data_IF_469621678800
#
_entry.id   IF_469621678800
#
_cell.length_a   1.000
_cell.length_b   1.000
_cell.length_c   1.000
_cell.angle_alpha   90.00
_cell.angle_beta   90.00
_cell.angle_gamma   90.00
#
_symmetry.space_group_name_H-M   'P 1'
#
loop_
_entity.id
_entity.type
_entity.pdbx_description
1 polymer ?
#
# COMPACT_ATOMS: atom_id res chain seq x y z
N UNK A 1 15.55 1.48 3.48
CA UNK A 1 16.93 1.72 2.78
C UNK A 1 17.04 3.28 2.65
N UNK A 2 18.03 3.99 2.93
CA UNK A 2 18.21 5.56 2.84
C UNK A 2 17.53 6.01 1.14
N UNK A 3 16.51 6.89 1.13
CA UNK A 3 16.35 7.70 -0.06
C UNK A 3 17.70 8.66 -0.92
N UNK A 4 18.16 7.50 -2.19
CA UNK A 4 19.17 8.16 -2.56
C UNK A 4 18.96 9.59 -3.66
N UNK A 5 17.46 10.07 -2.91
CA UNK A 5 16.65 11.27 -3.79
C UNK A 5 15.70 11.82 -3.13
N UNK A 6 15.89 13.23 -2.79
CA UNK A 6 14.74 14.07 -2.27
C UNK A 6 13.60 13.54 -2.67
N UNK A 7 12.87 14.14 -1.58
CA UNK A 7 11.38 14.24 -1.53
C UNK A 7 10.78 15.39 -2.73
N UNK A 8 11.43 16.26 -2.88
CA UNK A 8 10.74 17.12 -3.96
C UNK A 8 11.10 16.54 -5.29
N UNK A 9 12.35 15.89 -5.38
CA UNK A 9 12.69 14.71 -6.58
C UNK A 9 12.04 14.15 -7.07
N UNK A 10 11.75 13.05 -5.90
CA UNK A 10 10.83 11.96 -6.07
C UNK A 10 8.96 12.07 -6.50
N UNK A 11 8.66 13.10 -5.78
CA UNK A 11 7.55 13.73 -6.33
C UNK A 11 7.23 14.55 -7.86
N UNK A 12 8.56 14.88 -8.20
CA UNK A 12 8.71 15.63 -9.41
C UNK A 12 8.56 13.97 -10.43
N UNK A 13 9.40 13.18 -10.51
CA UNK A 13 10.05 11.95 -11.05
C UNK A 13 7.98 11.22 -11.27
N UNK A 14 7.72 10.94 -10.11
CA UNK A 14 6.23 10.19 -9.97
C UNK A 14 5.39 10.57 -10.72
N UNK A 15 4.97 12.54 -10.55
CA UNK A 15 3.86 13.04 -11.36
C UNK A 15 4.12 13.27 -12.77
N UNK A 16 5.63 13.14 -13.04
CA UNK A 16 6.01 13.28 -14.57
C UNK A 16 5.85 12.03 -15.13
N UNK A 17 5.74 10.90 -14.80
CA UNK A 17 5.28 9.37 -15.11
C UNK A 17 3.82 8.81 -14.47
N UNK A 18 3.03 10.05 -14.46
CA UNK A 18 1.50 9.81 -13.94
C UNK A 18 1.10 8.95 -12.72
N UNK A 19 1.87 9.07 -11.43
CA UNK A 19 1.61 8.98 -10.21
C UNK A 19 0.37 9.67 -10.00
N UNK A 20 -0.69 8.94 -9.43
CA UNK A 20 -1.97 9.23 -8.65
C UNK A 20 -1.53 9.88 -7.34
N UNK A 21 -0.83 9.70 -6.47
CA UNK A 21 -0.33 10.11 -4.94
C UNK A 21 0.79 10.15 -4.35
N UNK A 22 1.56 10.93 -3.54
CA UNK A 22 2.86 10.91 -3.52
C UNK A 22 2.90 11.01 -1.84
N UNK A 23 3.40 10.18 -1.22
CA UNK A 23 3.55 10.43 0.23
C UNK A 23 4.80 9.93 1.39
N UNK A 24 5.42 10.84 1.87
CA UNK A 24 6.33 10.83 2.79
C UNK A 24 5.56 10.14 3.67
N UNK A 25 6.52 8.60 4.34
CA UNK A 25 6.27 8.55 5.94
C UNK A 25 7.16 8.83 6.65
N UNK A 26 6.45 8.28 8.20
CA UNK A 26 7.22 8.98 9.49
C UNK A 26 8.54 8.25 9.01
N UNK A 27 8.90 6.78 8.78
CA UNK A 27 10.22 6.23 8.77
C UNK A 27 11.38 6.84 7.65
N UNK A 28 11.10 8.02 6.94
CA UNK A 28 11.55 8.41 5.65
C UNK A 28 11.66 7.85 4.79
N UNK A 29 10.61 6.69 4.30
CA UNK A 29 10.34 6.37 3.38
C UNK A 29 9.15 7.09 2.06
N UNK A 30 9.15 6.97 1.02
CA UNK A 30 8.47 7.73 0.29
C UNK A 30 7.24 6.62 -0.80
N UNK A 31 5.85 6.59 -0.21
CA UNK A 31 5.07 5.85 -1.11
C UNK A 31 4.60 6.40 -2.48
N UNK A 32 4.71 5.47 -3.71
CA UNK A 32 3.74 6.38 -4.88
C UNK A 32 2.96 5.39 -5.34
N UNK A 33 1.59 6.38 -5.59
CA UNK A 33 0.30 5.27 -5.52
C UNK A 33 0.09 5.63 -6.97
N UNK A 34 -0.11 4.59 -7.64
CA UNK A 34 -0.79 4.59 -9.40
C UNK A 34 -2.05 3.99 -9.59
N UNK A 35 -2.54 4.31 -10.68
CA UNK A 35 -3.18 3.37 -11.60
C UNK A 35 -2.51 2.13 -12.11
N UNK A 36 -2.88 1.05 -11.90
CA UNK A 36 -2.66 0.03 -12.60
C UNK A 36 -1.96 0.03 -13.68
N UNK A 37 -1.96 0.71 -14.52
CA UNK A 37 -1.84 1.02 -16.02
C UNK A 37 -0.81 2.33 -16.00
N UNK A 38 -0.62 2.95 -14.99
CA UNK A 38 0.80 3.58 -14.99
C UNK A 38 2.05 3.22 -14.53
N UNK A 39 1.66 1.87 -13.50
CA UNK A 39 2.42 1.33 -12.72
C UNK A 39 3.97 1.21 -12.85
N UNK A 40 3.84 0.50 -14.83
CA UNK A 40 5.11 -0.03 -14.86
C UNK A 40 6.08 1.89 -15.90
N UNK A 41 5.36 2.74 -15.88
CA UNK A 41 6.14 3.88 -16.23
C UNK A 41 6.26 4.53 -15.11
N UNK A 42 5.81 4.72 -14.37
CA UNK A 42 6.27 5.19 -12.64
C UNK A 42 7.23 4.34 -12.31
N UNK A 43 7.51 3.36 -12.50
CA UNK A 43 8.95 2.22 -11.97
C UNK A 43 9.83 2.57 -12.93
N UNK A 44 9.61 2.58 -14.10
CA UNK A 44 10.87 2.64 -15.17
C UNK A 44 11.45 4.34 -15.38
N UNK A 45 10.37 5.16 -14.93
CA UNK A 45 10.90 6.84 -14.46
C UNK A 45 11.96 7.11 -13.22
N UNK A 46 11.83 6.21 -12.16
CA UNK A 46 12.40 5.77 -11.22
C UNK A 46 13.82 5.22 -11.66
N UNK A 47 13.37 4.06 -11.96
CA UNK A 47 14.93 3.09 -12.44
C UNK A 47 15.58 3.93 -13.39
N UNK A 48 15.32 4.96 -14.33
CA UNK A 48 16.22 5.54 -15.69
C UNK A 48 16.86 6.82 -14.63
N UNK A 49 16.10 7.46 -13.67
CA UNK A 49 16.91 8.33 -12.61
C UNK A 49 17.71 7.81 -11.71
N UNK A 50 18.04 6.21 -11.58
CA UNK A 50 19.42 5.44 -10.69
C UNK A 50 18.49 5.21 -9.89
N UNK A 51 17.11 5.60 -9.16
CA UNK A 51 16.57 5.47 -7.58
C UNK A 51 15.47 3.69 -8.03
N UNK A 52 16.29 3.00 -7.36
CA UNK A 52 15.24 1.97 -7.31
C UNK A 52 14.43 1.49 -6.28
N UNK A 53 13.12 1.04 -6.65
CA UNK A 53 11.92 1.00 -5.44
C UNK A 53 12.69 -0.20 -4.41
N UNK A 54 12.22 0.03 -3.56
CA UNK A 54 12.20 -0.95 -2.12
C UNK A 54 11.50 -2.06 -2.51
N UNK A 55 10.21 -1.64 -2.67
CA UNK A 55 8.80 -2.29 -3.09
C UNK A 55 8.51 -2.00 -4.26
N UNK A 56 7.57 -2.84 -5.10
CA UNK A 56 6.44 -2.36 -6.36
C UNK A 56 5.31 -3.21 -6.46
N UNK A 57 4.64 -2.87 -6.44
CA UNK A 57 3.15 -4.37 -7.07
C UNK A 57 2.06 -2.98 -6.92
N UNK A 58 1.16 -3.96 -7.80
CA UNK A 58 -0.28 -3.70 -7.99
C UNK A 58 -1.15 -4.11 -7.52
N UNK A 59 -1.62 -3.82 -6.48
CA UNK A 59 -2.79 -4.57 -5.45
C UNK A 59 -4.03 -3.41 -5.20
N UNK A 60 -4.68 -4.15 -4.63
CA UNK A 60 -5.99 -3.41 -4.10
C UNK A 60 -6.31 -2.22 -2.80
N UNK A 61 -6.08 -1.03 -3.33
CA UNK A 61 -5.82 0.04 -2.31
C UNK A 61 -7.47 0.38 -1.73
N UNK A 62 -7.75 0.19 -0.37
CA UNK A 62 -9.42 0.64 -0.27
C UNK A 62 -9.15 2.55 -0.44
N UNK A 63 -9.73 3.09 -0.56
CA UNK A 63 -10.10 4.62 -1.48
C UNK A 63 -10.52 5.50 0.27
N UNK A 64 -11.33 4.34 0.81
CA UNK A 64 -11.65 4.83 2.68
C UNK A 64 -11.54 3.76 2.91
N UNK A 65 -11.29 3.86 4.59
CA UNK A 65 -10.87 2.71 5.91
C UNK A 65 -12.43 3.18 6.68
N UNK A 66 -13.15 1.61 6.89
CA UNK A 66 -13.83 1.60 8.11
C UNK A 66 -13.29 1.32 9.41
N UNK A 67 -12.98 2.23 10.15
CA UNK A 67 -12.62 1.74 11.59
C UNK A 67 -13.67 0.43 12.34
N UNK A 68 -12.86 -0.37 12.93
CA UNK A 68 -13.69 -1.40 13.78
C UNK A 68 -13.64 -1.03 15.39
N UNK A 69 -14.51 -1.25 16.16
CA UNK A 69 -14.17 -1.32 17.44
C UNK A 69 -13.73 -3.05 17.79
N UNK A 70 -13.09 -3.09 18.80
CA UNK A 70 -12.48 -4.20 19.35
C UNK A 70 -13.37 -5.25 19.26
N UNK A 71 -14.35 -5.05 19.27
CA UNK A 71 -15.28 -6.58 19.16
C UNK A 71 -15.61 -6.86 17.85
N UNK A 72 -16.09 -6.09 17.07
CA UNK A 72 -16.24 -6.40 15.62
C UNK A 72 -14.75 -6.85 15.19
N UNK A 73 -13.46 -6.11 15.52
CA UNK A 73 -12.27 -6.49 15.22
C UNK A 73 -12.15 -7.84 14.79
N UNK A 74 -12.58 -8.27 16.28
CA UNK A 74 -12.14 -9.98 16.52
C UNK A 74 -13.17 -10.82 15.34
N UNK A 75 -14.50 -10.18 15.22
CA UNK A 75 -15.27 -10.98 14.07
C UNK A 75 -14.47 -11.06 12.93
N UNK A 76 -14.23 -9.60 12.74
CA UNK A 76 -13.73 -9.68 11.16
C UNK A 76 -12.13 -10.40 11.16
N UNK A 77 -11.57 -10.17 11.93
CA UNK A 77 -10.44 -11.29 11.48
C UNK A 77 -10.67 -12.57 11.47
N UNK A 78 -11.61 -13.81 12.63
CA UNK A 78 -11.72 -14.86 12.14
C UNK A 78 -12.84 -14.87 10.69
N UNK A 79 -13.56 -13.80 10.53
CA UNK A 79 -13.62 -14.28 9.19
C UNK A 79 -12.89 -14.02 7.92
N UNK A 80 -11.95 -13.82 8.27
CA UNK A 80 -10.71 -13.29 7.27
C UNK A 80 -10.00 -14.67 7.15
N UNK A 81 -9.76 -15.43 8.70
CA UNK A 81 -9.19 -16.45 8.72
C UNK A 81 -10.00 -17.62 7.85
N UNK A 82 -11.13 -17.53 8.39
CA UNK A 82 -11.50 -18.80 7.67
C UNK A 82 -11.81 -18.45 6.87
N UNK A 83 -11.97 -17.05 5.78
CA UNK A 83 -11.51 -16.74 3.93
C UNK A 83 -10.54 -18.05 3.45
N UNK A 84 -9.25 -17.11 4.05
CA UNK A 84 -8.03 -17.60 3.62
C UNK A 84 -8.09 -19.19 3.95
N UNK A 85 -8.62 -19.68 4.65
CA UNK A 85 -8.40 -21.28 4.80
C UNK A 85 -8.76 -22.14 3.43
N UNK A 86 -9.66 -20.92 2.61
CA UNK A 86 -10.36 -22.09 1.63
C UNK A 86 -9.34 -22.28 0.20
N UNK A 87 -9.15 -23.26 -0.07
CA UNK A 87 -8.11 -23.59 -1.07
C UNK A 87 -8.43 -22.49 -2.76
N UNK A 88 -9.93 -22.36 -2.62
CA UNK A 88 -10.47 -21.72 -3.68
C UNK A 88 -10.19 -20.10 -3.97
N UNK A 89 -9.77 -19.86 -2.43
CA UNK A 89 -9.31 -18.08 -2.26
C UNK A 89 -8.47 -18.05 -2.47
N UNK A 90 -7.20 -16.76 -3.28
CA UNK A 90 -6.10 -16.31 -3.60
C UNK A 90 -6.10 -15.34 -2.82
N UNK A 91 -6.83 -14.46 -2.69
CA UNK A 91 -6.75 -13.35 -1.63
C UNK A 91 -8.27 -12.86 -1.31
N UNK A 92 -7.55 -12.06 -0.04
CA UNK A 92 -8.91 -11.31 0.79
C UNK A 92 -8.48 -9.68 0.67
N UNK A 93 -8.84 -8.78 0.30
CA UNK A 93 -9.26 -7.65 0.23
C UNK A 93 -10.26 -6.72 0.99
N UNK A 94 -9.94 -6.12 2.11
CA UNK A 94 -10.95 -5.60 3.04
C UNK A 94 -10.25 -3.83 3.24
N UNK A 95 -11.05 -2.51 3.50
CA UNK A 95 -11.01 -1.53 3.92
C UNK A 95 -11.15 -1.26 5.11
N UNK A 96 -11.84 -2.56 6.16
CA UNK A 96 -11.34 -2.74 7.70
C UNK A 96 -9.89 -1.79 8.13
N UNK A 97 -10.34 -0.28 9.22
CA UNK A 97 -9.35 -0.31 10.19
C UNK A 97 -9.30 -0.66 11.57
N UNK A 98 -8.51 -1.67 11.48
CA UNK A 98 -7.95 -2.38 13.27
C UNK A 98 -7.65 -1.37 14.29
N UNK A 99 -8.32 -1.52 15.61
CA UNK A 99 -6.99 -0.64 16.78
C UNK A 99 -5.55 -1.42 16.75
N UNK A 100 -5.16 -0.39 17.31
CA UNK A 100 -3.66 -0.99 17.95
C UNK A 100 -3.54 -2.37 19.09
N UNK A 101 -4.59 -2.56 19.28
CA UNK A 101 -4.97 -2.85 21.15
C UNK A 101 -5.66 -4.44 20.45
N UNK A 102 -6.04 -5.20 19.69
CA UNK A 102 -7.38 -6.25 19.09
C UNK A 102 -5.83 -7.21 19.42
N UNK A 103 -6.24 -8.08 20.55
CA UNK A 103 -6.08 -9.13 21.63
C UNK A 103 -6.31 -10.48 20.80
N UNK A 104 -5.47 -10.89 19.83
CA UNK A 104 -6.52 -13.01 19.47
C UNK A 104 -5.77 -13.56 20.36
N UNK A 105 -7.25 -13.93 21.49
CA UNK A 105 -7.00 -14.92 22.21
C UNK A 105 -7.34 -15.99 21.53
#
# INVERSE_FOLDING_TARGET
GKVPVSEDDAMEIALEAGADDVQAQEDGTIEVSTSPEAFVDVVEAFEAKGVKPSSAEVTMIPSTESALDSEAAVKFMRMIDALEDLDDVQNVYHNASLPDDVELD
#
